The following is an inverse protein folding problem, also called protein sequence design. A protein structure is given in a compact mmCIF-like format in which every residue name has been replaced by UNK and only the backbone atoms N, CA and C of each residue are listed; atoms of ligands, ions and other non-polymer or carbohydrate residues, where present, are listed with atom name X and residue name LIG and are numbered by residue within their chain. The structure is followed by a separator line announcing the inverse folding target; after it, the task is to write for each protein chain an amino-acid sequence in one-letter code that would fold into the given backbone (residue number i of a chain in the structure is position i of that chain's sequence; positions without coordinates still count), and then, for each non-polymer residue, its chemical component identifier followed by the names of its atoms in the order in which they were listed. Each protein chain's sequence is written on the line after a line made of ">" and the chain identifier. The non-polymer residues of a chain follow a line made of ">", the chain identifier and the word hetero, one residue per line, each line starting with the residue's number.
data_IF_439564965323
#
_entry.id   IF_439564965323
#
_cell.length_a   1.000
_cell.length_b   1.000
_cell.length_c   1.000
_cell.angle_alpha   90.00
_cell.angle_beta   90.00
_cell.angle_gamma   90.00
#
_symmetry.space_group_name_H-M   'P 1'
#
loop_
_entity.id
_entity.type
_entity.pdbx_description
1 polymer ?
#
# COMPACT_ATOMS: atom_id res chain seq x y z
N UNK A 1 15.90 44.90 44.51
CA UNK A 1 16.40 44.47 43.66
C UNK A 1 16.12 42.62 43.59
N UNK A 2 15.10 42.43 43.08
CA UNK A 2 15.52 40.70 42.58
C UNK A 2 15.37 40.46 41.43
N UNK A 3 16.77 39.94 41.41
CA UNK A 3 17.10 39.33 39.94
C UNK A 3 16.48 37.92 39.74
N UNK A 4 15.57 38.07 38.95
CA UNK A 4 14.60 36.85 38.26
C UNK A 4 15.69 36.67 37.31
N UNK A 5 16.11 35.18 37.19
CA UNK A 5 16.66 34.26 35.94
C UNK A 5 16.17 33.76 35.47
N UNK A 6 16.10 33.77 33.93
CA UNK A 6 15.60 33.61 32.99
C UNK A 6 16.18 31.92 32.87
N UNK A 7 14.87 31.13 33.07
CA UNK A 7 15.42 29.77 33.11
C UNK A 7 15.50 29.11 31.55
N UNK A 8 15.11 29.84 30.38
CA UNK A 8 15.45 29.80 29.03
C UNK A 8 16.75 29.56 28.15
N UNK A 9 17.86 29.88 29.10
CA UNK A 9 19.01 30.02 28.62
C UNK A 9 20.44 28.87 28.54
N UNK A 10 20.02 27.60 28.80
CA UNK A 10 20.77 26.50 29.27
C UNK A 10 20.22 25.11 28.53
N UNK A 11 19.76 25.16 27.33
CA UNK A 11 19.46 23.84 26.57
C UNK A 11 20.18 24.02 25.51
N UNK A 12 22.04 24.21 25.90
CA UNK A 12 22.98 23.41 24.38
C UNK A 12 23.36 22.33 25.24
N UNK A 13 22.69 20.59 24.79
CA UNK A 13 23.13 20.18 24.69
C UNK A 13 22.23 19.11 24.08
N UNK A 14 21.78 18.85 22.58
CA UNK A 14 21.43 18.39 21.74
C UNK A 14 22.87 17.45 21.63
N UNK A 15 22.30 16.06 22.20
CA UNK A 15 22.83 14.80 22.01
C UNK A 15 23.05 14.18 20.40
N UNK A 16 23.53 14.18 20.07
CA UNK A 16 23.57 12.83 18.98
C UNK A 16 22.90 12.13 19.13
N UNK A 17 21.37 12.02 18.86
CA UNK A 17 20.14 10.80 18.78
C UNK A 17 20.65 10.13 17.85
N UNK A 18 21.36 8.88 17.89
CA UNK A 18 21.70 8.00 17.04
C UNK A 18 20.46 7.00 16.65
N UNK A 19 19.64 7.77 15.73
CA UNK A 19 18.08 7.66 14.62
C UNK A 19 18.03 6.00 15.00
N UNK A 20 18.21 5.38 15.76
CA UNK A 20 17.70 3.84 15.53
C UNK A 20 16.46 3.68 16.15
N UNK A 21 16.03 4.51 16.62
CA UNK A 21 14.69 4.49 17.03
C UNK A 21 13.60 4.29 16.21
N UNK A 22 12.89 3.19 15.61
CA UNK A 22 11.40 2.74 15.53
C UNK A 22 10.60 3.94 16.20
N UNK A 23 9.95 5.19 15.91
CA UNK A 23 9.24 5.52 16.75
C UNK A 23 7.90 4.91 16.65
N UNK A 24 6.92 4.09 16.88
CA UNK A 24 6.20 3.57 17.44
C UNK A 24 5.16 5.05 17.71
N UNK A 25 5.33 6.32 17.20
CA UNK A 25 4.00 7.25 17.57
C UNK A 25 2.94 6.49 17.78
N UNK A 26 2.10 6.63 18.49
CA UNK A 26 1.02 6.34 19.11
C UNK A 26 -0.18 6.58 17.78
N UNK A 27 -0.66 6.08 17.43
CA UNK A 27 -2.30 6.51 16.05
C UNK A 27 -2.39 7.67 16.16
N UNK A 28 -2.01 8.72 15.58
CA UNK A 28 -2.90 10.21 15.68
C UNK A 28 -4.28 10.04 14.99
N UNK A 29 -5.50 10.09 16.02
CA UNK A 29 -6.25 9.89 15.21
C UNK A 29 -6.48 10.85 14.24
N UNK A 30 -7.33 9.96 13.08
CA UNK A 30 -7.24 11.09 11.94
C UNK A 30 -5.57 11.25 10.82
N UNK A 31 -4.86 11.07 11.71
CA UNK A 31 -3.57 10.66 11.18
C UNK A 31 -3.07 9.56 10.21
N UNK A 32 -2.40 9.53 9.49
CA UNK A 32 -1.71 8.68 8.16
C UNK A 32 -0.63 7.72 9.09
N UNK A 33 -1.30 6.82 9.38
CA UNK A 33 0.22 5.48 10.37
C UNK A 33 0.68 4.40 9.29
N UNK A 34 1.90 4.17 9.57
CA UNK A 34 2.84 3.57 8.79
C UNK A 34 1.79 1.89 9.30
N UNK A 35 1.84 0.99 9.30
CA UNK A 35 1.67 -0.87 9.49
C UNK A 35 1.97 -1.62 8.88
N UNK A 36 2.16 -2.76 9.10
CA UNK A 36 2.37 -3.98 9.18
C UNK A 36 1.81 -4.45 7.92
N UNK A 37 2.33 -5.53 7.22
CA UNK A 37 1.83 -6.35 6.33
C UNK A 37 0.80 -7.61 7.18
N UNK A 38 -0.51 -7.13 7.10
CA UNK A 38 -1.52 -8.42 7.92
C UNK A 38 -2.47 -8.87 6.88
N UNK A 39 -3.59 -9.45 7.06
CA UNK A 39 -4.51 -9.86 6.25
C UNK A 39 -5.94 -8.97 5.99
N UNK A 40 -5.46 -7.68 6.47
CA UNK A 40 -6.35 -6.95 6.09
C UNK A 40 -5.41 -6.05 5.04
N UNK A 41 -3.95 -5.74 5.24
CA UNK A 41 -3.30 -5.15 4.36
C UNK A 41 -3.36 -5.99 2.92
N UNK A 42 -3.57 -7.30 3.34
CA UNK A 42 -3.08 -8.18 2.29
C UNK A 42 -4.29 -8.02 1.34
N UNK A 43 -5.45 -8.28 1.78
CA UNK A 43 -7.11 -8.13 1.38
C UNK A 43 -6.89 -6.74 0.26
N UNK A 44 -6.76 -5.42 0.92
CA UNK A 44 -7.30 -4.88 0.32
C UNK A 44 -5.89 -4.65 -0.83
N UNK A 45 -4.47 -4.62 -0.77
CA UNK A 45 -3.79 -5.24 -1.62
C UNK A 45 -4.18 -5.92 -3.06
N UNK A 46 -4.66 -6.50 -2.53
CA UNK A 46 -5.19 -7.95 -3.59
C UNK A 46 -6.25 -7.43 -3.97
N UNK A 47 -7.35 -7.18 -3.52
CA UNK A 47 -8.75 -6.05 -4.22
C UNK A 47 -8.16 -5.21 -5.19
N UNK A 48 -7.31 -4.44 -5.05
CA UNK A 48 -6.26 -3.23 -5.83
C UNK A 48 -5.70 -3.87 -7.18
N UNK A 49 -5.06 -4.70 -6.81
CA UNK A 49 -4.47 -5.98 -7.87
C UNK A 49 -5.54 -6.12 -8.92
N UNK A 50 -6.80 -6.86 -8.43
CA UNK A 50 -7.82 -7.37 -9.21
C UNK A 50 -8.58 -5.98 -10.03
N UNK A 51 -8.67 -5.02 -9.74
CA UNK A 51 -9.26 -3.58 -10.18
C UNK A 51 -8.15 -3.63 -11.00
N UNK A 52 -7.17 -3.36 -10.66
CA UNK A 52 -5.86 -2.83 -11.55
C UNK A 52 -6.11 -3.98 -12.93
N UNK A 53 -5.95 -4.56 -12.76
CA UNK A 53 -5.81 -5.62 -13.97
C UNK A 53 -7.45 -5.78 -14.80
N UNK A 54 -8.52 -5.71 -13.88
CA UNK A 54 -9.56 -5.40 -14.82
C UNK A 54 -9.58 -4.13 -15.63
N UNK A 55 -9.65 -2.93 -14.90
CA UNK A 55 -9.21 -1.73 -15.86
C UNK A 55 -7.89 -2.06 -16.76
N UNK A 56 -7.13 -2.66 -16.84
CA UNK A 56 -6.16 -3.01 -18.03
C UNK A 56 -6.66 -3.65 -19.28
N UNK A 57 -7.48 -4.82 -18.42
CA UNK A 57 -8.12 -5.75 -19.45
C UNK A 57 -8.74 -4.84 -20.76
N UNK A 58 -8.29 -4.84 -22.07
CA UNK A 58 -8.57 -4.32 -23.21
C UNK A 58 -9.55 -5.94 -24.14
N UNK A 59 -10.30 -5.74 -24.30
CA UNK A 59 -11.04 -6.72 -25.15
C UNK A 59 -11.00 -7.00 -26.34
N UNK A 60 -10.07 -6.03 -27.16
CA UNK A 60 -9.51 -6.62 -28.15
C UNK A 60 -7.85 -7.05 -28.45
N UNK A 61 -7.41 -6.95 -27.21
CA UNK A 61 -6.21 -7.80 -26.90
C UNK A 61 -6.08 -9.02 -26.74
N UNK A 62 -5.95 -10.16 -27.59
CA UNK A 62 -5.91 -11.57 -27.86
C UNK A 62 -4.37 -11.75 -26.86
N UNK A 63 -4.39 -12.42 -25.79
CA UNK A 63 -3.56 -12.92 -25.43
C UNK A 63 -2.92 -12.10 -24.32
N UNK A 64 -3.50 -11.24 -23.79
CA UNK A 64 -3.37 -10.34 -22.70
C UNK A 64 -3.02 -10.99 -20.96
N UNK A 65 -1.97 -10.56 -20.51
CA UNK A 65 -1.70 -11.40 -19.58
C UNK A 65 -1.84 -10.85 -18.55
N UNK A 66 -2.86 -11.74 -17.41
CA UNK A 66 -2.53 -11.25 -15.85
C UNK A 66 -1.61 -11.23 -14.58
N UNK A 67 -1.25 -10.03 -13.94
CA UNK A 67 -0.71 -9.67 -13.76
C UNK A 67 -1.19 -9.96 -11.67
N UNK A 68 0.15 -10.66 -11.10
CA UNK A 68 -0.08 -11.40 -10.20
C UNK A 68 0.84 -10.44 -9.09
N UNK A 69 0.14 -10.26 -7.63
CA UNK A 69 0.46 -9.32 -6.49
C UNK A 69 1.28 -10.35 -6.32
N UNK A 70 2.90 -9.74 -5.72
CA UNK A 70 3.91 -10.78 -5.79
C UNK A 70 4.62 -9.91 -4.24
N UNK A 71 4.52 -8.51 -3.85
CA UNK A 71 4.85 -7.89 -2.95
C UNK A 71 3.98 -6.65 -2.69
N UNK A 72 4.05 -6.29 -1.26
CA UNK A 72 3.41 -5.19 -0.59
C UNK A 72 4.72 -4.52 0.07
N UNK A 73 4.56 -2.98 -0.33
CA UNK A 73 5.77 -2.27 0.14
C UNK A 73 5.76 -1.08 0.55
N UNK A 74 5.65 -0.79 1.98
CA UNK A 74 5.59 0.35 2.52
C UNK A 74 3.95 1.12 3.01
N UNK A 75 2.91 -0.10 3.59
CA UNK A 75 1.44 0.06 3.88
C UNK A 75 1.21 1.13 4.63
N UNK A 76 0.75 1.72 4.92
CA UNK A 76 0.31 2.98 5.95
C UNK A 76 -1.49 3.33 5.80
N UNK A 77 -2.34 2.95 6.96
CA UNK A 77 -3.37 3.48 7.25
C UNK A 77 -3.62 4.59 7.25
N UNK A 78 -4.98 5.24 7.18
CA UNK A 78 -5.95 6.16 8.00
C UNK A 78 -7.42 5.72 8.72
N UNK A 79 -7.86 5.83 9.66
CA UNK A 79 -8.91 5.79 9.93
C UNK A 79 -9.84 7.17 9.82
N UNK A 80 -10.84 6.83 8.81
CA UNK A 80 -11.72 8.32 8.34
C UNK A 80 -12.98 7.43 9.00
N UNK A 81 -13.88 8.36 8.95
CA UNK A 81 -15.64 8.22 9.63
C UNK A 81 -16.21 7.19 8.99
N UNK A 82 -16.02 6.95 7.90
CA UNK A 82 -16.82 5.41 7.26
C UNK A 82 -15.67 4.64 6.93
N UNK A 83 -14.35 4.47 7.58
CA UNK A 83 -13.80 3.26 7.59
C UNK A 83 -12.37 3.55 7.30
N UNK A 84 -11.23 2.62 6.51
CA UNK A 84 -10.15 2.60 6.88
C UNK A 84 -9.64 3.33 5.02
N UNK A 85 -8.19 3.89 4.99
CA UNK A 85 -8.22 4.30 3.90
C UNK A 85 -6.54 3.83 4.18
N UNK A 86 -6.36 2.70 3.32
CA UNK A 86 -4.87 1.83 2.56
C UNK A 86 -4.39 3.04 1.77
N UNK A 87 -2.84 2.99 2.28
CA UNK A 87 -1.92 3.45 1.14
C UNK A 87 -0.70 2.75 1.09
N UNK A 88 -0.54 1.91 -0.35
CA UNK A 88 0.95 1.25 -0.51
C UNK A 88 1.14 1.19 -1.78
N UNK A 89 2.49 1.02 -1.72
CA UNK A 89 3.07 0.04 -3.07
C UNK A 89 2.80 -1.67 -3.16
N UNK A 90 1.83 -1.56 -4.13
CA UNK A 90 2.14 -2.79 -4.43
C UNK A 90 3.04 -3.15 -5.83
N UNK A 91 3.39 -4.82 -5.58
CA UNK A 91 4.38 -4.97 -7.01
C UNK A 91 3.49 -6.11 -7.73
N UNK A 92 2.83 -5.97 -8.91
CA UNK A 92 2.23 -6.69 -10.06
C UNK A 92 3.59 -7.44 -10.74
N UNK A 93 3.50 -8.78 -10.95
CA UNK A 93 4.59 -9.61 -11.95
C UNK A 93 3.63 -10.58 -13.30
N UNK A 94 3.87 -10.12 -14.04
CA UNK A 94 3.34 -11.12 -15.13
C UNK A 94 3.41 -12.53 -15.39
N UNK A 95 2.18 -13.01 -15.10
CA UNK A 95 1.77 -14.44 -15.01
C UNK A 95 1.68 -15.23 -16.68
N UNK A 96 1.88 -16.13 -16.94
CA UNK A 96 1.11 -17.20 -17.78
C UNK A 96 -0.37 -16.94 -17.38
N UNK A 97 -0.95 -17.08 -16.90
CA UNK A 97 -2.53 -16.80 -17.04
C UNK A 97 -2.44 -15.26 -17.89
N UNK A 98 -3.64 -15.95 -18.91
CA UNK A 98 -4.90 -14.96 -19.33
C UNK A 98 -5.36 -14.17 -18.63
N UNK A 99 -5.32 -13.01 -18.92
CA UNK A 99 -6.54 -11.62 -17.92
C UNK A 99 -7.96 -12.19 -18.44
N UNK A 100 -8.47 -12.89 -18.25
CA UNK A 100 -9.62 -13.67 -18.27
C UNK A 100 -10.51 -13.53 -17.29
N UNK A 101 -12.04 -13.39 -17.29
CA UNK A 101 -12.72 -13.29 -15.66
C UNK A 101 -12.56 -14.72 -15.24
N UNK A 102 -12.34 -15.82 -15.50
CA UNK A 102 -11.84 -17.24 -14.79
C UNK A 102 -10.79 -16.95 -13.76
N UNK A 103 -9.73 -15.87 -14.37
CA UNK A 103 -8.67 -15.68 -13.16
C UNK A 103 -8.86 -14.29 -12.37
N UNK A 104 -9.90 -13.80 -12.00
CA UNK A 104 -9.89 -12.55 -11.43
C UNK A 104 -10.22 -13.30 -10.11
N UNK A 105 -9.07 -12.50 -9.26
CA UNK A 105 -8.70 -13.10 -7.82
C UNK A 105 -7.59 -13.85 -7.69
N UNK A 106 -7.31 -14.23 -8.80
CA UNK A 106 -6.27 -15.67 -8.95
C UNK A 106 -4.91 -14.97 -8.07
N UNK A 107 -4.64 -15.63 -7.29
CA UNK A 107 -3.53 -16.01 -6.50
C UNK A 107 -2.00 -16.11 -6.82
N UNK A 108 -1.13 -15.51 -6.36
CA UNK A 108 0.39 -16.07 -6.83
C UNK A 108 0.55 -17.75 -6.75
N UNK A 109 -0.26 -18.24 -6.07
CA UNK A 109 -0.04 -19.93 -6.27
C UNK A 109 -0.84 -20.30 -7.48
N UNK A 110 -1.68 -19.76 -7.80
CA UNK A 110 -2.82 -20.57 -8.91
C UNK A 110 -2.83 -19.71 -10.16
N UNK A 111 -1.67 -18.41 -10.36
CA UNK A 111 -1.49 -17.60 -11.75
C UNK A 111 0.18 -17.17 -10.81
N UNK A 112 1.02 -18.19 -11.74
CA UNK A 112 2.43 -18.10 -11.06
C UNK A 112 2.98 -16.88 -11.36
N UNK A 113 3.87 -16.18 -11.43
CA UNK A 113 4.53 -15.35 -11.74
C UNK A 113 5.57 -15.91 -13.05
N UNK A 114 6.05 -15.33 -14.55
CA UNK A 114 6.69 -15.78 -15.36
C UNK A 114 8.51 -15.51 -14.87
N UNK A 115 9.15 -16.01 -15.40
CA UNK A 115 10.68 -15.89 -14.96
C UNK A 115 11.11 -14.61 -16.38
N UNK A 116 11.66 -13.51 -15.89
CA UNK A 116 11.29 -12.45 -17.04
C UNK A 116 10.60 -11.80 -17.33
N UNK A 117 9.08 -12.18 -16.58
CA UNK A 117 7.67 -11.57 -17.02
C UNK A 117 7.77 -9.96 -16.49
N UNK A 118 7.14 -8.69 -17.31
CA UNK A 118 7.21 -7.67 -16.70
C UNK A 118 6.62 -7.06 -15.39
N UNK A 119 7.29 -6.25 -15.15
CA UNK A 119 6.71 -5.89 -13.53
C UNK A 119 6.69 -4.35 -13.32
N UNK A 120 5.26 -4.21 -12.96
CA UNK A 120 4.79 -3.40 -12.50
C UNK A 120 4.62 -2.77 -10.79
N UNK A 121 4.93 -1.46 -10.85
CA UNK A 121 5.07 -0.92 -9.24
C UNK A 121 3.88 0.00 -9.40
N UNK A 122 2.79 -0.51 -8.96
CA UNK A 122 1.79 0.51 -8.56
C UNK A 122 1.39 1.25 -7.30
N UNK A 123 1.34 2.84 -6.95
CA UNK A 123 1.10 3.30 -5.97
C UNK A 123 -0.38 3.22 -5.70
N UNK A 124 -0.98 2.79 -4.90
CA UNK A 124 -2.27 2.33 -4.99
C UNK A 124 -2.85 3.35 -3.50
N UNK A 125 -4.75 3.33 -3.78
CA UNK A 125 -5.23 3.81 -2.18
C UNK A 125 -6.44 3.65 -2.38
N UNK A 126 -6.84 2.47 -1.37
CA UNK A 126 -8.03 1.39 -1.74
C UNK A 126 -8.70 2.00 -0.26
N UNK A 127 -10.21 2.33 -0.64
CA UNK A 127 -10.78 2.80 1.04
C UNK A 127 -11.44 1.69 1.01
N UNK A 128 -11.32 1.38 2.35
CA UNK A 128 -12.31 0.03 3.48
C UNK A 128 -13.67 0.63 3.83
N UNK A 129 -14.51 0.39 2.90
CA UNK A 129 -16.16 0.93 3.98
C UNK A 129 -16.49 -0.36 4.84
N UNK A 130 -17.16 0.60 5.68
CA UNK A 130 -17.77 -0.20 6.86
C UNK A 130 -18.68 -1.16 6.43
N UNK A 131 -18.50 -2.23 6.41
CA UNK A 131 -19.94 -2.86 5.99
C UNK A 131 -20.50 -3.10 4.33
N UNK A 132 -19.31 -2.22 3.28
CA UNK A 132 -19.74 -2.18 1.96
C UNK A 132 -18.55 -2.74 1.09
N UNK A 133 -17.64 -3.20 1.73
CA UNK A 133 -16.23 -3.62 0.96
C UNK A 133 -15.36 -2.97 0.52
N UNK A 134 -14.53 -2.87 -0.41
CA UNK A 134 -13.31 -2.20 -0.89
C UNK A 134 -13.80 -1.16 -1.74
N UNK A 135 -13.35 -0.05 -2.09
CA UNK A 135 -12.95 0.71 -3.71
C UNK A 135 -11.40 1.44 -3.85
N UNK A 136 -11.50 1.42 -5.20
CA UNK A 136 -9.87 1.86 -5.50
C UNK A 136 -10.34 3.10 -5.92
N UNK A 137 -9.02 3.97 -4.61
CA UNK A 137 -9.49 5.35 -4.78
C UNK A 137 -8.62 6.04 -6.17
N UNK A 138 -7.59 5.09 -6.34
CA UNK A 138 -6.73 5.89 -7.45
C UNK A 138 -5.46 4.57 -7.57
N UNK A 139 -4.88 4.59 -9.03
CA UNK A 139 -3.40 3.97 -9.03
C UNK A 139 -3.20 4.13 -9.66
N UNK A 140 -1.67 4.61 -9.70
CA UNK A 140 -0.98 5.00 -10.80
C UNK A 140 0.60 3.85 -10.97
N UNK A 141 0.81 3.05 -12.33
CA UNK A 141 1.33 2.05 -12.49
C UNK A 141 2.85 2.27 -12.99
N UNK A 142 3.72 1.90 -12.38
CA UNK A 142 5.44 2.42 -13.44
C UNK A 142 5.43 0.64 -13.96
N UNK A 143 5.84 0.71 -15.41
CA UNK A 143 6.64 -0.53 -15.81
C UNK A 143 7.79 -0.58 -15.80
N UNK A 144 8.74 -1.46 -15.64
CA UNK A 144 10.18 -2.02 -14.86
C UNK A 144 10.17 -2.88 -15.34
#
# INVERSE_FOLDING_TARGET
>A
VVHVKDPWKELTDLQDLNCSAVATSPPIPGGINAIEENDEVRAAASFAADEINVENRRPDVNGQKWFTLTKINSPTHQVVVSGYMYRMEIVLKQSECLNIDRNLGSSVIECPPVQGGVTRRCRVKVYQHWGNGYSLESSDCTVN
#
